data_IF_274735823282
#
_entry.id   IF_274735823282
#
_cell.length_a   1.000
_cell.length_b   1.000
_cell.length_c   1.000
_cell.angle_alpha   90.00
_cell.angle_beta   90.00
_cell.angle_gamma   90.00
#
_symmetry.space_group_name_H-M   'P 1'
#
loop_
_entity.id
_entity.type
_entity.pdbx_description
1 polymer ?
#
# COMPACT_ATOMS: atom_id res chain seq x y z
N UNK A 1 16.96 -21.07 27.84
CA UNK A 1 17.89 -21.15 27.25
C UNK A 1 18.38 -19.96 26.61
N UNK A 2 20.27 -19.85 26.42
CA UNK A 2 20.78 -18.49 26.85
C UNK A 2 20.85 -18.06 25.13
N UNK A 3 21.28 -16.74 24.47
CA UNK A 3 21.59 -15.55 23.86
C UNK A 3 22.94 -16.23 23.44
N UNK A 4 22.87 -16.04 21.58
CA UNK A 4 24.46 -15.82 21.54
C UNK A 4 25.78 -16.15 21.62
N UNK A 5 26.69 -16.85 20.97
CA UNK A 5 27.85 -16.60 20.39
C UNK A 5 27.89 -15.31 20.10
N UNK A 6 29.22 -14.87 20.35
CA UNK A 6 30.18 -13.70 19.92
C UNK A 6 31.70 -13.76 20.39
N UNK A 7 32.33 -13.89 18.84
CA UNK A 7 33.68 -14.22 18.64
C UNK A 7 34.50 -13.27 18.64
N UNK A 8 34.97 -12.61 19.90
CA UNK A 8 36.32 -12.10 19.99
C UNK A 8 37.19 -12.55 21.15
N UNK A 9 38.19 -13.30 20.60
CA UNK A 9 39.35 -13.75 21.31
C UNK A 9 40.75 -12.83 20.56
N UNK A 10 40.71 -12.21 20.77
CA UNK A 10 43.07 -11.72 20.66
C UNK A 10 43.16 -10.96 21.95
N UNK A 11 44.10 -11.51 22.61
CA UNK A 11 44.87 -10.88 23.63
C UNK A 11 45.99 -10.13 22.90
N UNK A 12 46.23 -8.88 23.09
CA UNK A 12 47.62 -8.56 23.23
C UNK A 12 48.14 -7.98 24.43
N UNK A 13 48.97 -8.46 24.97
CA UNK A 13 49.36 -8.03 26.21
C UNK A 13 50.75 -7.28 25.53
N UNK A 14 51.20 -5.72 26.00
CA UNK A 14 52.59 -5.53 26.07
C UNK A 14 52.70 -3.90 27.53
N UNK A 15 52.91 -4.52 28.48
CA UNK A 15 53.30 -3.09 29.38
C UNK A 15 54.64 -2.36 28.86
N UNK A 16 54.59 -1.48 29.70
CA UNK A 16 55.50 -0.74 29.70
C UNK A 16 55.21 0.73 29.93
N UNK A 17 55.59 0.58 31.10
CA UNK A 17 56.01 2.12 32.06
C UNK A 17 57.72 2.34 32.14
N UNK A 18 57.44 3.74 31.65
CA UNK A 18 58.73 4.38 32.36
C UNK A 18 59.09 5.44 31.59
N UNK A 19 59.03 7.28 31.96
CA UNK A 19 59.95 7.88 31.96
C UNK A 19 59.72 8.85 32.82
N UNK A 20 60.80 9.47 33.58
CA UNK A 20 60.46 10.11 34.88
C UNK A 20 60.63 11.50 34.22
N UNK A 21 59.78 12.72 34.69
CA UNK A 21 60.03 14.48 33.98
C UNK A 21 59.35 15.57 35.07
N UNK A 22 60.42 15.74 35.64
CA UNK A 22 59.92 17.15 36.60
C UNK A 22 59.37 18.59 35.71
N UNK A 23 58.32 19.22 36.44
CA UNK A 23 58.19 20.54 36.72
C UNK A 23 56.86 21.26 36.02
N UNK A 24 56.69 22.08 37.25
CA UNK A 24 55.89 22.95 37.54
C UNK A 24 55.70 24.32 36.06
N UNK A 25 54.41 24.76 35.90
CA UNK A 25 53.21 25.39 36.51
C UNK A 25 52.41 26.10 34.97
N UNK A 26 51.32 25.93 35.04
CA UNK A 26 50.32 27.08 36.05
C UNK A 26 49.04 27.09 36.05
N UNK A 27 48.45 27.44 37.17
CA UNK A 27 46.84 27.66 37.12
C UNK A 27 46.84 29.02 36.42
N UNK A 28 45.27 29.16 35.97
CA UNK A 28 44.95 29.94 36.05
C UNK A 28 42.91 29.71 36.01
N UNK A 29 42.25 30.22 37.18
CA UNK A 29 40.79 29.87 37.59
C UNK A 29 40.40 30.93 36.82
N UNK A 30 38.90 31.02 36.37
CA UNK A 30 37.73 31.52 35.72
C UNK A 30 36.24 31.73 35.85
N UNK A 31 36.12 30.96 37.10
CA UNK A 31 34.54 31.67 37.44
C UNK A 31 33.42 30.77 37.07
N UNK A 32 32.46 30.35 37.77
CA UNK A 32 30.67 29.74 37.65
C UNK A 32 30.14 31.11 36.91
N UNK A 33 29.58 30.67 36.33
CA UNK A 33 28.30 31.31 35.51
C UNK A 33 27.26 29.81 35.09
N UNK A 34 26.28 29.37 35.77
CA UNK A 34 25.39 28.38 35.79
C UNK A 34 24.71 28.71 34.32
N UNK A 35 24.28 28.32 33.62
CA UNK A 35 23.19 27.40 32.73
C UNK A 35 22.84 26.23 32.52
N UNK A 36 21.36 26.08 32.59
CA UNK A 36 20.39 25.00 32.63
C UNK A 36 21.18 23.79 32.09
N UNK A 37 21.29 22.19 32.99
CA UNK A 37 20.78 21.07 32.22
C UNK A 37 20.19 20.78 31.34
N UNK A 38 19.64 21.50 29.87
CA UNK A 38 18.95 20.98 28.63
C UNK A 38 19.52 19.86 28.51
N UNK A 39 18.14 19.49 29.64
CA UNK A 39 18.63 17.39 29.21
C UNK A 39 18.42 17.44 27.36
N UNK A 40 19.33 16.97 26.69
CA UNK A 40 19.12 16.15 25.27
C UNK A 40 17.99 15.21 25.41
N UNK A 41 16.97 15.42 25.63
CA UNK A 41 15.81 13.88 24.89
C UNK A 41 16.00 13.62 23.78
N UNK A 42 16.69 12.35 23.77
CA UNK A 42 16.85 12.05 22.24
C UNK A 42 15.32 11.12 22.37
N UNK A 43 14.55 12.00 21.83
CA UNK A 43 13.27 11.80 20.90
C UNK A 43 13.71 10.35 20.64
N UNK A 44 13.75 9.43 20.98
CA UNK A 44 13.17 8.09 19.95
C UNK A 44 11.78 7.90 19.83
N UNK A 45 11.63 8.56 18.38
CA UNK A 45 10.50 7.91 17.67
C UNK A 45 10.56 6.92 17.55
N UNK A 46 9.72 5.81 18.51
CA UNK A 46 9.37 5.05 17.73
C UNK A 46 8.31 5.10 16.86
N UNK A 47 9.09 4.54 15.31
CA UNK A 47 7.77 4.91 14.68
C UNK A 47 7.29 3.72 14.56
N UNK A 48 5.83 3.86 14.63
CA UNK A 48 4.82 3.13 14.45
C UNK A 48 5.04 2.78 13.14
N UNK A 49 5.50 1.49 12.55
CA UNK A 49 5.35 0.80 11.62
C UNK A 49 3.74 1.05 11.25
N UNK A 50 3.49 0.83 10.55
CA UNK A 50 2.16 0.63 9.88
C UNK A 50 1.75 -0.37 9.32
N UNK A 51 1.16 -1.55 9.58
CA UNK A 51 0.68 -2.24 8.78
C UNK A 51 -0.36 -2.41 7.88
N UNK A 52 -0.92 -3.28 6.54
CA UNK A 52 -2.34 -3.62 6.32
C UNK A 52 -2.27 -4.99 6.19
N UNK A 53 -3.90 -5.35 6.34
CA UNK A 53 -4.18 -6.86 6.01
C UNK A 53 -4.31 -6.82 4.36
N UNK A 54 -4.13 -8.11 3.84
CA UNK A 54 -4.39 -8.85 2.54
C UNK A 54 -4.67 -10.05 2.13
N UNK A 55 -5.68 -10.15 1.73
CA UNK A 55 -6.21 -11.33 1.30
C UNK A 55 -5.15 -12.40 -0.21
N UNK A 56 -4.88 -13.01 0.72
CA UNK A 56 -3.83 -13.94 -0.75
C UNK A 56 -4.51 -15.19 -1.08
N UNK A 57 -5.54 -15.61 -2.39
CA UNK A 57 -6.26 -16.74 -2.24
C UNK A 57 -5.87 -16.78 -4.02
N UNK A 58 -6.17 -18.24 -4.15
CA UNK A 58 -6.32 -19.02 -5.59
C UNK A 58 -5.11 -19.39 -5.80
N UNK A 59 -3.92 -19.72 -6.69
CA UNK A 59 -2.75 -20.33 -7.26
C UNK A 59 -1.65 -20.22 -6.63
N UNK A 60 -2.09 -20.12 -5.15
CA UNK A 60 -0.78 -19.57 -4.74
C UNK A 60 -0.37 -21.09 -3.38
N UNK A 61 0.90 -21.02 -2.66
CA UNK A 61 1.20 -22.47 -1.82
C UNK A 61 0.49 -22.05 -0.54
N UNK A 62 0.05 -21.08 0.28
CA UNK A 62 -0.26 -20.76 1.05
C UNK A 62 -1.51 -19.79 1.11
N UNK A 63 -2.81 -19.93 0.53
CA UNK A 63 -3.96 -18.90 1.15
C UNK A 63 -3.98 -18.36 2.23
N UNK A 64 -4.31 -17.50 1.80
CA UNK A 64 -4.62 -16.70 3.76
C UNK A 64 -4.81 -15.57 3.76
N UNK A 65 -5.04 -15.06 5.00
CA UNK A 65 -4.68 -13.11 5.36
C UNK A 65 -3.62 -13.11 5.79
N UNK A 66 -2.54 -11.67 5.57
CA UNK A 66 -1.09 -11.53 5.58
C UNK A 66 -1.42 -10.47 6.43
N UNK A 67 -0.32 -10.19 7.01
CA UNK A 67 -0.30 -9.03 7.96
C UNK A 67 1.19 -8.06 7.48
N UNK A 68 1.11 -7.02 6.53
CA UNK A 68 2.37 -6.71 6.02
C UNK A 68 2.43 -5.06 5.82
N UNK A 69 3.84 -4.78 5.97
CA UNK A 69 3.76 -2.84 6.49
C UNK A 69 2.97 -2.19 4.83
N UNK A 70 2.77 -1.30 5.67
CA UNK A 70 1.87 -0.15 4.50
C UNK A 70 2.37 0.00 3.34
N UNK A 71 4.22 0.21 3.07
CA UNK A 71 4.74 0.02 1.81
C UNK A 71 5.13 -0.56 0.91
N UNK A 72 4.45 -2.35 1.45
CA UNK A 72 4.82 -3.56 0.74
C UNK A 72 3.79 -3.06 -0.54
N UNK A 73 4.18 -4.31 -1.46
CA UNK A 73 3.56 -4.62 -3.02
C UNK A 73 2.94 -5.93 -3.05
N UNK A 74 1.97 -6.20 -3.66
CA UNK A 74 1.97 -7.22 -4.33
C UNK A 74 2.56 -8.20 -4.17
N UNK A 75 3.96 -8.39 -4.45
CA UNK A 75 4.98 -9.27 -4.42
C UNK A 75 5.23 -9.53 -3.44
N UNK A 76 5.35 -8.82 -2.35
CA UNK A 76 5.91 -9.13 -0.86
C UNK A 76 4.68 -10.17 -0.49
N UNK A 77 3.32 -9.92 -0.38
CA UNK A 77 2.26 -10.86 -0.16
C UNK A 77 1.94 -11.85 -0.80
N UNK A 78 2.46 -12.14 -1.90
CA UNK A 78 2.73 -13.40 -2.73
C UNK A 78 3.57 -14.39 -1.99
N UNK A 79 4.84 -13.97 -1.64
CA UNK A 79 6.19 -14.27 -1.58
C UNK A 79 5.58 -14.67 0.21
N UNK A 80 4.76 -13.51 0.60
CA UNK A 80 4.48 -14.48 2.59
C UNK A 80 3.79 -15.12 1.95
N UNK A 81 3.08 -15.70 0.99
CA UNK A 81 1.94 -16.86 0.96
C UNK A 81 2.93 -18.27 0.52
N UNK A 82 3.85 -17.96 0.28
CA UNK A 82 4.48 -19.00 0.09
C UNK A 82 5.19 -18.89 -1.60
N UNK A 83 4.76 -18.28 -2.49
CA UNK A 83 4.96 -17.96 -3.84
C UNK A 83 3.96 -18.68 -5.00
N UNK A 84 3.61 -18.59 -5.81
CA UNK A 84 2.90 -18.50 -6.79
C UNK A 84 3.01 -20.62 -7.11
N UNK A 85 1.67 -21.42 -7.38
CA UNK A 85 2.21 -22.92 -8.05
C UNK A 85 2.45 -22.75 -9.19
N UNK A 86 2.95 -23.84 -9.33
CA UNK A 86 3.95 -24.30 -10.80
C UNK A 86 2.69 -24.07 -12.27
N UNK A 87 1.28 -23.39 -11.67
CA UNK A 87 0.45 -23.45 -13.08
C UNK A 87 -0.37 -21.88 -12.31
N UNK A 88 0.51 -21.26 -12.12
CA UNK A 88 -0.11 -20.35 -11.75
C UNK A 88 0.27 -18.97 -12.38
N UNK A 89 -0.58 -17.56 -12.92
CA UNK A 89 -0.82 -16.86 -14.16
C UNK A 89 -0.32 -15.89 -13.72
N UNK A 90 0.67 -15.88 -13.40
CA UNK A 90 1.55 -14.29 -12.74
C UNK A 90 1.52 -13.05 -13.83
N UNK A 91 1.33 -13.22 -14.99
CA UNK A 91 1.62 -12.09 -16.00
C UNK A 91 0.18 -11.12 -16.11
N UNK A 92 -0.52 -11.49 -15.43
CA UNK A 92 -1.74 -11.00 -15.31
C UNK A 92 -2.13 -10.01 -14.20
N UNK A 93 -1.29 -9.85 -13.20
CA UNK A 93 -0.77 -9.32 -12.08
C UNK A 93 0.54 -8.22 -11.97
N UNK A 94 0.13 -7.30 -11.76
CA UNK A 94 0.74 -5.48 -11.57
C UNK A 94 1.56 -5.98 -10.09
N UNK A 95 2.32 -6.88 -10.19
CA UNK A 95 2.97 -7.24 -9.15
C UNK A 95 4.20 -5.85 -8.16
N UNK A 96 4.32 -4.95 -9.09
CA UNK A 96 4.84 -4.09 -8.57
C UNK A 96 3.57 -2.92 -7.69
N UNK A 97 2.20 -2.92 -7.86
CA UNK A 97 1.25 -2.44 -7.48
C UNK A 97 1.84 -2.29 -5.62
N UNK A 98 1.16 -1.16 -5.14
CA UNK A 98 1.64 -0.87 -3.62
C UNK A 98 0.11 -1.65 -2.87
N UNK A 99 0.35 -2.22 -1.67
CA UNK A 99 -0.89 -2.65 -0.97
C UNK A 99 -1.46 -1.74 0.03
N UNK A 100 -3.17 -1.88 -0.02
CA UNK A 100 -4.24 -1.44 1.15
C UNK A 100 -4.61 -1.89 1.55
N UNK A 101 -5.05 -1.94 2.94
CA UNK A 101 -5.49 -2.42 3.75
C UNK A 101 -6.85 -2.89 3.19
N UNK A 102 -7.30 -4.42 3.46
CA UNK A 102 -8.06 -4.98 2.89
C UNK A 102 -8.48 -5.67 1.67
N UNK A 103 -6.77 -5.51 0.73
CA UNK A 103 -6.50 -5.80 -0.58
C UNK A 103 -7.09 -7.48 -0.82
N UNK A 104 -8.16 -7.78 -1.49
CA UNK A 104 -7.83 -9.45 -2.40
C UNK A 104 -6.82 -9.81 -3.33
N UNK A 105 -6.06 -10.36 -3.14
CA UNK A 105 -5.27 -10.52 -4.76
C UNK A 105 -5.78 -12.21 -4.73
N UNK A 106 -6.57 -12.46 -6.01
CA UNK A 106 -6.55 -14.00 -6.45
C UNK A 106 -5.86 -13.79 -7.54
N UNK A 107 -4.89 -15.36 -7.59
CA UNK A 107 -3.92 -15.81 -8.23
C UNK A 107 -4.68 -16.92 -9.31
N UNK A 108 -4.96 -16.49 -10.53
CA UNK A 108 -5.65 -17.52 -11.00
C UNK A 108 -4.56 -18.68 -12.07
N UNK A 109 -5.15 -19.56 -12.50
CA UNK A 109 -4.40 -21.12 -12.85
C UNK A 109 -4.46 -20.89 -14.26
N UNK A 110 -3.90 -21.27 -15.02
CA UNK A 110 -3.89 -21.80 -16.82
C UNK A 110 -5.30 -21.78 -17.26
N UNK A 111 -5.71 -22.84 -16.67
CA UNK A 111 -7.04 -23.61 -16.86
C UNK A 111 -7.92 -22.95 -16.38
N UNK A 112 -8.37 -21.78 -15.67
CA UNK A 112 -9.39 -21.06 -15.53
C UNK A 112 -9.68 -19.88 -16.30
N UNK A 113 -7.70 -19.64 -16.62
CA UNK A 113 -8.18 -18.29 -18.29
C UNK A 113 -8.44 -19.22 -19.49
N UNK A 114 -8.08 -20.74 -19.47
CA UNK A 114 -8.43 -21.26 -20.31
C UNK A 114 -9.97 -21.60 -20.51
N UNK A 115 -10.54 -21.82 -19.38
CA UNK A 115 -12.01 -22.09 -19.48
C UNK A 115 -12.82 -20.68 -19.38
N UNK A 116 -12.24 -19.70 -18.97
CA UNK A 116 -12.85 -18.31 -19.32
C UNK A 116 -12.50 -17.51 -21.09
N UNK A 117 -11.57 -18.34 -21.69
CA UNK A 117 -11.68 -17.79 -22.81
C UNK A 117 -12.38 -18.05 -23.87
N UNK A 118 -13.80 -18.46 -23.36
CA UNK A 118 -14.94 -18.37 -24.08
C UNK A 118 -15.53 -17.00 -24.00
N UNK A 119 -15.24 -15.87 -23.21
CA UNK A 119 -15.75 -14.77 -23.05
C UNK A 119 -15.05 -14.09 -22.87
N UNK A 120 -14.45 -12.74 -23.66
CA UNK A 120 -13.30 -11.89 -23.58
C UNK A 120 -13.88 -11.30 -22.32
N UNK A 121 -12.37 -11.59 -21.01
CA UNK A 121 -12.00 -11.64 -20.12
C UNK A 121 -10.52 -10.46 -20.13
N UNK A 122 -10.36 -9.48 -19.90
CA UNK A 122 -10.03 -8.27 -19.70
C UNK A 122 -9.87 -8.46 -18.08
N UNK A 123 -8.72 -8.22 -17.15
CA UNK A 123 -8.78 -7.71 -16.18
C UNK A 123 -10.07 -6.97 -15.49
N UNK A 124 -10.86 -7.99 -14.82
CA UNK A 124 -11.92 -7.29 -13.98
C UNK A 124 -11.25 -7.73 -12.78
N UNK A 125 -10.69 -6.25 -12.05
CA UNK A 125 -10.84 -6.10 -10.59
C UNK A 125 -12.14 -6.32 -10.45
N UNK A 126 -12.16 -7.47 -9.06
CA UNK A 126 -13.67 -7.93 -8.57
C UNK A 126 -14.30 -6.73 -7.74
N UNK A 127 -15.01 -5.57 -8.80
CA UNK A 127 -16.06 -5.08 -8.22
C UNK A 127 -16.94 -5.78 -7.28
N UNK A 128 -17.59 -5.74 -6.24
CA UNK A 128 -18.47 -6.54 -6.02
C UNK A 128 -20.13 -6.18 -7.31
N UNK A 129 -20.34 -7.50 -7.11
CA UNK A 129 -21.05 -7.42 -8.47
C UNK A 129 -22.33 -6.64 -8.81
N UNK A 130 -21.95 -5.26 -9.65
CA UNK A 130 -22.92 -4.32 -9.83
C UNK A 130 -22.72 -2.84 -9.21
N UNK A 131 -21.68 -2.99 -8.78
CA UNK A 131 -20.90 -1.58 -8.50
C UNK A 131 -20.07 -0.80 -9.04
N UNK A 132 -20.77 0.21 -9.94
CA UNK A 132 -19.52 1.06 -10.88
C UNK A 132 -18.95 2.28 -10.32
N UNK A 133 -17.29 2.11 -10.64
CA UNK A 133 -16.57 3.00 -10.33
C UNK A 133 -16.63 4.47 -10.85
N UNK A 134 -17.16 5.60 -10.84
CA UNK A 134 -17.30 6.81 -11.62
C UNK A 134 -16.31 6.92 -12.20
N UNK A 135 -15.20 7.53 -11.60
CA UNK A 135 -13.94 7.62 -12.29
C UNK A 135 -13.10 6.82 -13.24
N UNK A 136 -13.13 5.57 -13.19
CA UNK A 136 -13.12 4.55 -14.54
C UNK A 136 -13.16 3.68 -14.95
N UNK A 137 -14.92 3.47 -15.35
CA UNK A 137 -16.02 3.24 -15.84
C UNK A 137 -15.80 3.21 -17.01
N UNK A 138 -15.66 2.83 -17.91
CA UNK A 138 -15.73 2.74 -19.39
C UNK A 138 -17.32 3.17 -20.02
N UNK A 139 -17.62 3.06 -21.25
CA UNK A 139 -18.64 4.25 -21.93
C UNK A 139 -20.21 2.85 -21.19
N UNK A 140 -19.91 1.39 -21.87
CA UNK A 140 -20.67 0.57 -21.69
C UNK A 140 -21.45 0.16 -20.31
N UNK A 141 -19.94 0.37 -19.14
CA UNK A 141 -20.47 -0.19 -17.65
C UNK A 141 -21.20 1.19 -16.97
N UNK A 142 -20.73 2.40 -17.32
CA UNK A 142 -22.03 3.52 -16.95
C UNK A 142 -23.17 3.32 -17.96
N UNK A 143 -23.60 2.84 -19.08
CA UNK A 143 -24.71 2.40 -19.58
C UNK A 143 -25.69 1.25 -18.96
N UNK A 144 -24.85 0.32 -18.27
CA UNK A 144 -25.42 -0.73 -17.65
C UNK A 144 -26.42 0.09 -16.14
N UNK A 145 -26.01 1.41 -15.90
CA UNK A 145 -26.93 2.04 -14.79
C UNK A 145 -28.61 1.98 -15.15
N UNK A 146 -29.68 1.86 -14.62
CA UNK A 146 -30.73 1.56 -14.54
C UNK A 146 -30.95 3.57 -15.17
N UNK A 147 -31.41 3.77 -15.96
CA UNK A 147 -31.33 5.06 -16.59
C UNK A 147 -30.57 5.93 -17.25
N UNK A 148 -29.42 5.06 -16.74
CA UNK A 148 -28.11 5.95 -17.80
C UNK A 148 -28.31 5.10 -19.30
N UNK A 149 -28.10 6.12 -20.35
CA UNK A 149 -27.86 5.34 -21.92
C UNK A 149 -26.89 6.30 -22.28
N UNK A 150 -26.60 5.85 -23.68
CA UNK A 150 -25.24 6.52 -24.42
C UNK A 150 -24.79 7.73 -24.08
N UNK A 151 -26.42 9.07 -24.06
CA UNK A 151 -26.00 10.24 -24.17
C UNK A 151 -25.76 10.85 -22.82
N UNK A 152 -26.02 10.28 -21.87
CA UNK A 152 -25.78 10.28 -20.49
C UNK A 152 -24.34 10.03 -19.86
N UNK A 153 -24.15 8.43 -20.39
CA UNK A 153 -22.60 8.22 -20.44
C UNK A 153 -21.63 8.69 -21.40
N UNK A 154 -21.91 9.35 -21.84
CA UNK A 154 -21.28 10.35 -22.74
C UNK A 154 -20.68 11.19 -21.85
N UNK A 155 -22.31 12.59 -21.38
CA UNK A 155 -22.07 13.55 -20.58
C UNK A 155 -21.36 12.87 -19.36
N UNK A 156 -20.85 11.68 -18.91
CA UNK A 156 -20.43 11.62 -17.39
C UNK A 156 -18.71 11.43 -17.50
N UNK A 157 -18.71 11.00 -19.04
CA UNK A 157 -17.21 10.75 -19.50
C UNK A 157 -16.91 12.25 -19.84
N UNK A 158 -17.45 12.86 -20.49
CA UNK A 158 -17.26 14.47 -21.00
C UNK A 158 -17.03 15.77 -19.44
N UNK A 159 -17.59 15.14 -18.24
CA UNK A 159 -17.57 15.78 -17.28
C UNK A 159 -16.29 15.53 -16.44
N UNK A 160 -15.82 14.02 -16.88
CA UNK A 160 -14.06 13.74 -16.50
C UNK A 160 -13.02 14.48 -16.95
N UNK A 161 -13.19 14.95 -18.45
CA UNK A 161 -12.20 15.60 -19.12
C UNK A 161 -12.41 16.95 -19.03
N UNK A 162 -13.59 17.63 -18.73
CA UNK A 162 -13.60 19.41 -18.58
C UNK A 162 -13.09 19.55 -17.32
N UNK A 163 -14.19 18.87 -16.11
CA UNK A 163 -14.20 19.12 -14.70
C UNK A 163 -12.74 18.96 -13.74
N UNK A 164 -12.71 17.56 -14.43
CA UNK A 164 -11.72 16.18 -13.70
C UNK A 164 -12.77 15.66 -12.47
N UNK A 165 -11.55 14.90 -12.27
CA UNK A 165 -12.57 13.04 -11.58
C UNK A 165 -13.12 13.62 -10.36
N UNK A 166 -14.22 12.78 -10.10
CA UNK A 166 -15.34 12.63 -9.50
C UNK A 166 -14.48 12.69 -7.44
N UNK A 167 -15.19 13.58 -6.80
CA UNK A 167 -14.54 13.21 -6.08
C UNK A 167 -15.70 12.88 -5.21
N UNK A 168 -17.03 13.12 -4.98
CA UNK A 168 -18.24 12.62 -3.92
C UNK A 168 -19.19 12.18 -5.32
N UNK A 169 -19.95 11.20 -4.75
CA UNK A 169 -20.97 10.62 -6.06
C UNK A 169 -22.18 11.67 -6.33
N UNK A 170 -22.45 12.82 -5.36
CA UNK A 170 -23.43 13.81 -5.67
C UNK A 170 -22.76 14.77 -6.42
N UNK A 171 -21.56 14.77 -6.75
CA UNK A 171 -20.87 15.34 -8.43
C UNK A 171 -21.40 15.13 -9.47
N UNK A 172 -22.27 13.90 -9.17
CA UNK A 172 -22.80 12.96 -10.84
C UNK A 172 -23.74 13.98 -10.74
N UNK A 173 -24.67 15.01 -9.96
CA UNK A 173 -25.65 15.65 -10.39
C UNK A 173 -24.90 17.12 -10.97
N UNK A 174 -23.66 16.87 -10.95
CA UNK A 174 -23.53 18.51 -11.95
C UNK A 174 -23.30 18.00 -13.29
N UNK A 175 -23.59 16.73 -13.78
CA UNK A 175 -23.54 16.43 -15.67
C UNK A 175 -24.91 16.80 -15.54
N UNK A 176 -24.29 17.44 -16.95
CA UNK A 176 -25.63 17.09 -18.09
C UNK A 176 -26.83 16.18 -18.18
N UNK A 177 -27.94 16.51 -18.07
CA UNK A 177 -28.77 15.71 -18.53
C UNK A 177 -28.95 14.45 -17.31
N UNK A 178 -28.12 14.11 -15.90
CA UNK A 178 -28.05 13.46 -14.58
C UNK A 178 -29.36 14.55 -14.39
N UNK A 179 -30.28 14.22 -13.27
CA UNK A 179 -31.38 15.14 -12.72
C UNK A 179 -31.14 14.00 -11.63
N UNK A 180 -31.78 14.71 -10.29
CA UNK A 180 -31.90 14.02 -8.75
C UNK A 180 -32.64 12.65 -9.00
N UNK A 181 -33.76 12.47 -9.72
CA UNK A 181 -34.40 11.59 -10.00
C UNK A 181 -33.58 10.44 -10.72
N UNK A 182 -32.87 10.52 -10.99
CA UNK A 182 -31.50 9.84 -12.00
C UNK A 182 -30.35 9.11 -10.93
N UNK A 183 -30.01 10.07 -10.00
CA UNK A 183 -28.95 9.75 -9.19
C UNK A 183 -29.19 8.61 -8.23
N UNK A 184 -30.57 8.92 -7.63
CA UNK A 184 -31.49 8.55 -6.70
C UNK A 184 -31.72 7.02 -6.85
N UNK A 185 -32.06 6.65 -8.08
CA UNK A 185 -32.02 5.15 -8.78
C UNK A 185 -30.22 4.05 -8.82
N UNK A 186 -29.43 5.10 -8.56
CA UNK A 186 -27.64 4.59 -9.21
C UNK A 186 -27.00 4.76 -7.97
N UNK A 187 -27.33 5.74 -6.77
CA UNK A 187 -26.41 6.21 -6.13
C UNK A 187 -25.95 4.82 -5.10
N UNK A 188 -26.75 4.09 -4.81
CA UNK A 188 -26.20 2.56 -4.40
C UNK A 188 -25.67 1.38 -5.15
N UNK A 189 -25.49 1.92 -6.78
CA UNK A 189 -24.65 1.05 -7.72
C UNK A 189 -23.45 1.93 -7.93
N UNK A 190 -23.32 2.74 -7.80
CA UNK A 190 -21.73 3.94 -8.45
C UNK A 190 -21.05 4.27 -6.78
N UNK A 191 -19.54 4.10 -6.92
CA UNK A 191 -18.72 4.77 -5.96
C UNK A 191 -17.49 5.70 -6.95
N UNK A 192 -17.12 5.97 -5.83
CA UNK A 192 -16.01 7.06 -6.19
C UNK A 192 -14.29 6.56 -5.45
N UNK A 193 -13.45 5.98 -6.55
CA UNK A 193 -11.64 5.71 -6.59
C UNK A 193 -10.93 6.49 -6.77
#
# INVERSE_FOLDING_TARGET
MIKKIFFKNFLWIFTGIMISGCQRETMELSWETGEEIASEEISTEESVQKTVFVHVCGAVKSPGVYELPVSSRIIDAINAAGGFLDHAVSDQINLAAVLKDGDQIRIYTDEELETAAGSDAKMDVQMEEGIVDLNSAQKEQLMELPGIGETKAEAILSYREEVGRFQTIEDLKNVSGIKESVFEKIKDKIIVR
#
